data_IF_801711188070
#
_entry.id   IF_801711188070
#
_cell.length_a   1.000
_cell.length_b   1.000
_cell.length_c   1.000
_cell.angle_alpha   90.00
_cell.angle_beta   90.00
_cell.angle_gamma   90.00
#
_symmetry.space_group_name_H-M   'P 1'
#
loop_
_entity.id
_entity.type
_entity.pdbx_description
1 polymer ?
#
# COMPACT_ATOMS: atom_id res chain seq x y z
N UNK A 1 -12.00 45.77 -20.30
CA UNK A 1 -13.24 45.49 -19.22
C UNK A 1 -13.61 44.07 -19.50
N UNK A 2 -12.49 43.16 -20.29
CA UNK A 2 -13.36 41.99 -20.94
C UNK A 2 -12.74 40.77 -20.58
N UNK A 3 -11.82 40.87 -19.39
CA UNK A 3 -10.74 39.50 -18.67
C UNK A 3 -11.82 39.15 -17.83
N UNK A 4 -12.67 39.50 -16.71
CA UNK A 4 -12.90 38.53 -15.57
C UNK A 4 -14.25 37.70 -16.26
N UNK A 5 -14.97 37.89 -17.29
CA UNK A 5 -16.30 37.16 -17.65
C UNK A 5 -15.89 35.78 -18.04
N UNK A 6 -14.86 35.44 -18.96
CA UNK A 6 -14.20 34.66 -19.87
C UNK A 6 -13.85 33.46 -18.39
N UNK A 7 -13.67 33.93 -17.30
CA UNK A 7 -13.13 32.62 -16.76
C UNK A 7 -14.12 31.80 -16.08
N UNK A 8 -15.26 32.47 -15.79
CA UNK A 8 -16.38 32.39 -15.55
C UNK A 8 -17.28 31.13 -16.25
N UNK A 9 -17.40 31.32 -17.50
CA UNK A 9 -17.80 30.65 -18.52
C UNK A 9 -17.32 29.44 -18.65
N UNK A 10 -15.83 29.17 -18.63
CA UNK A 10 -14.51 27.85 -18.88
C UNK A 10 -15.38 27.13 -17.29
N UNK A 11 -15.18 28.02 -16.19
CA UNK A 11 -15.50 27.07 -14.81
C UNK A 11 -17.05 26.19 -14.98
N UNK A 12 -17.97 27.34 -15.82
CA UNK A 12 -19.68 26.43 -15.56
C UNK A 12 -19.33 25.28 -16.47
N UNK A 13 -18.83 25.20 -18.03
CA UNK A 13 -18.70 24.72 -18.75
C UNK A 13 -17.97 22.65 -18.48
N UNK A 14 -17.46 22.99 -17.78
CA UNK A 14 -16.46 22.18 -17.12
C UNK A 14 -18.10 20.78 -15.87
N UNK A 15 -18.88 21.62 -15.46
CA UNK A 15 -20.29 20.66 -15.13
C UNK A 15 -20.99 19.95 -15.60
N UNK A 16 -21.18 20.82 -17.16
CA UNK A 16 -22.04 20.23 -18.09
C UNK A 16 -22.16 18.55 -18.34
N UNK A 17 -21.18 18.14 -18.13
CA UNK A 17 -21.24 16.55 -18.87
C UNK A 17 -20.89 15.47 -17.73
N UNK A 18 -21.05 15.70 -16.08
CA UNK A 18 -21.57 15.06 -15.07
C UNK A 18 -22.11 15.00 -14.15
N UNK A 19 -22.84 13.86 -13.69
CA UNK A 19 -24.05 13.55 -12.67
C UNK A 19 -24.05 14.74 -12.16
N UNK A 20 -24.91 15.13 -11.49
CA UNK A 20 -25.11 16.10 -10.52
C UNK A 20 -25.95 15.06 -9.41
N UNK A 21 -25.34 16.00 -8.13
CA UNK A 21 -25.58 15.60 -6.38
C UNK A 21 -27.37 16.03 -5.81
N UNK A 22 -28.21 15.17 -5.84
CA UNK A 22 -29.52 15.67 -5.25
C UNK A 22 -29.05 15.65 -3.69
N UNK A 23 -29.05 16.89 -2.46
CA UNK A 23 -29.20 16.48 -1.27
C UNK A 23 -30.91 17.42 -0.69
N UNK A 24 -31.57 16.48 -0.02
CA UNK A 24 -32.37 16.70 0.76
C UNK A 24 -32.25 17.94 1.98
N UNK A 25 -33.21 18.20 2.38
CA UNK A 25 -32.98 18.98 3.15
C UNK A 25 -32.54 18.56 4.79
N UNK A 26 -31.15 18.98 5.42
CA UNK A 26 -30.44 18.43 6.16
C UNK A 26 -30.05 19.91 7.42
N UNK A 27 -30.14 19.36 8.63
CA UNK A 27 -29.74 19.95 9.67
C UNK A 27 -28.54 19.59 10.23
N UNK A 28 -27.43 18.44 9.95
CA UNK A 28 -25.78 19.01 9.72
C UNK A 28 -24.95 19.65 8.90
N UNK A 29 -25.15 20.79 9.35
CA UNK A 29 -24.03 21.70 8.44
C UNK A 29 -22.69 20.82 7.98
N UNK A 30 -22.08 20.49 8.96
CA UNK A 30 -20.70 20.02 8.71
C UNK A 30 -20.55 18.71 8.07
N UNK A 31 -21.50 17.77 7.92
CA UNK A 31 -21.58 16.78 7.15
C UNK A 31 -22.22 17.14 5.81
N UNK A 32 -22.72 18.16 5.30
CA UNK A 32 -22.79 18.94 4.03
C UNK A 32 -21.91 19.88 3.06
N UNK A 33 -21.00 20.01 4.43
CA UNK A 33 -19.93 20.77 4.01
C UNK A 33 -19.13 19.74 3.38
N UNK A 34 -18.41 18.70 4.25
CA UNK A 34 -18.17 17.57 3.45
C UNK A 34 -18.38 17.41 2.13
N UNK A 35 -19.89 17.09 1.95
CA UNK A 35 -20.33 16.24 0.78
C UNK A 35 -20.06 17.72 -0.31
N UNK A 36 -20.32 18.87 0.22
CA UNK A 36 -20.31 19.40 -1.03
C UNK A 36 -18.98 20.38 -1.50
N UNK A 37 -17.90 19.80 -0.53
CA UNK A 37 -16.43 20.27 -0.55
C UNK A 37 -15.56 19.11 -1.48
N UNK A 38 -16.37 17.64 -1.13
CA UNK A 38 -15.83 16.46 -2.20
C UNK A 38 -16.12 16.83 -3.71
N UNK A 39 -17.69 17.35 -3.87
CA UNK A 39 -17.77 17.92 -5.27
C UNK A 39 -17.15 18.66 -5.68
N UNK A 40 -16.94 19.94 -5.31
CA UNK A 40 -15.91 20.58 -5.81
C UNK A 40 -15.02 20.56 -6.30
N UNK A 41 -14.13 19.65 -5.61
CA UNK A 41 -12.90 18.83 -6.27
C UNK A 41 -12.88 18.26 -7.20
N UNK A 42 -14.38 17.24 -7.13
CA UNK A 42 -14.56 16.53 -8.22
C UNK A 42 -15.20 17.07 -9.53
N UNK A 43 -15.57 18.28 -9.73
CA UNK A 43 -16.11 19.04 -10.22
C UNK A 43 -17.53 18.75 -10.82
N UNK A 44 -18.19 18.37 -9.54
CA UNK A 44 -19.61 17.82 -9.54
C UNK A 44 -20.62 19.01 -8.72
N UNK A 45 -21.42 19.21 -9.73
CA UNK A 45 -22.64 20.35 -8.86
C UNK A 45 -23.90 19.46 -8.51
N UNK A 46 -23.73 20.26 -7.25
CA UNK A 46 -24.42 19.84 -6.30
C UNK A 46 -25.82 20.70 -5.50
N UNK A 47 -26.74 20.29 -5.65
CA UNK A 47 -28.31 20.76 -5.55
C UNK A 47 -28.84 20.61 -4.12
N UNK A 48 -28.98 21.44 -3.13
CA UNK A 48 -29.65 21.09 -1.64
C UNK A 48 -30.70 21.79 -1.76
N UNK A 49 -31.72 20.94 -1.37
CA UNK A 49 -33.14 21.69 -1.33
C UNK A 49 -32.89 22.14 0.52
N UNK A 50 -33.52 23.33 0.18
CA UNK A 50 -33.60 24.54 1.59
C UNK A 50 -35.37 24.46 1.74
N UNK A 51 -35.77 24.48 2.78
CA UNK A 51 -36.53 24.80 3.01
C UNK A 51 -36.51 26.11 3.73
N UNK A 52 -37.90 27.35 3.54
CA UNK A 52 -38.44 28.41 3.81
C UNK A 52 -37.35 28.99 4.81
N UNK A 53 -37.09 28.13 6.06
CA UNK A 53 -36.87 28.90 7.39
C UNK A 53 -34.96 29.01 7.20
N UNK A 54 -34.14 28.08 6.87
CA UNK A 54 -33.00 27.51 6.97
C UNK A 54 -32.31 27.96 5.94
N UNK A 55 -32.06 29.23 5.06
CA UNK A 55 -31.48 29.73 4.03
C UNK A 55 -30.53 30.68 4.52
N UNK A 56 -30.26 31.03 5.45
CA UNK A 56 -29.06 31.50 6.43
C UNK A 56 -27.53 31.21 6.06
N UNK A 57 -27.98 29.97 6.58
CA UNK A 57 -26.71 29.09 7.25
C UNK A 57 -26.39 28.43 5.61
N UNK A 58 -26.75 27.84 4.95
CA UNK A 58 -26.36 27.70 3.96
C UNK A 58 -26.38 28.13 2.57
N UNK A 59 -26.31 29.41 2.68
CA UNK A 59 -25.92 30.88 1.88
C UNK A 59 -24.25 30.79 1.84
N UNK A 60 -23.45 30.83 2.52
CA UNK A 60 -22.02 30.36 2.82
C UNK A 60 -21.99 29.49 1.69
N UNK A 61 -22.25 28.56 1.34
CA UNK A 61 -21.81 27.50 0.34
C UNK A 61 -22.36 27.93 -1.18
N UNK A 62 -23.18 28.97 -1.56
CA UNK A 62 -23.25 28.92 -2.67
C UNK A 62 -21.71 30.11 -3.10
N UNK A 63 -21.14 30.37 -2.41
CA UNK A 63 -19.22 31.15 -2.76
C UNK A 63 -18.70 29.90 -3.56
N UNK A 64 -18.71 29.00 -3.10
CA UNK A 64 -17.87 27.48 -3.86
C UNK A 64 -18.60 27.64 -5.51
N UNK A 65 -19.49 28.45 -5.99
CA UNK A 65 -19.90 27.92 -7.34
C UNK A 65 -20.14 26.81 -7.46
N UNK A 66 -19.70 25.83 -7.36
CA UNK A 66 -20.76 24.55 -7.47
C UNK A 66 -21.93 23.94 -6.20
N UNK A 67 -22.42 24.98 -5.68
CA UNK A 67 -23.54 24.95 -5.09
C UNK A 67 -24.93 25.82 -5.37
N UNK A 68 -26.11 25.39 -5.18
CA UNK A 68 -27.31 25.37 -6.36
C UNK A 68 -28.18 25.19 -4.71
N UNK A 69 -28.97 26.06 -4.05
CA UNK A 69 -30.24 26.40 -3.06
C UNK A 69 -31.14 26.12 -3.89
N UNK A 70 -32.08 24.99 -3.75
CA UNK A 70 -33.22 25.09 -4.80
C UNK A 70 -34.52 25.27 -3.27
N UNK A 71 -35.31 26.07 -3.90
CA UNK A 71 -36.46 26.07 -2.61
C UNK A 71 -37.81 25.64 -3.08
N UNK A 72 -39.07 25.56 -2.42
CA UNK A 72 -40.20 25.39 -3.02
C UNK A 72 -40.63 26.43 -3.45
N UNK A 73 -40.99 26.58 -4.99
CA UNK A 73 -42.05 27.32 -5.85
C UNK A 73 -43.30 27.32 -4.64
N UNK A 74 -44.03 28.82 -4.72
CA UNK A 74 -45.39 28.33 -3.92
C UNK A 74 -46.51 27.75 -4.51
N UNK A 75 -46.64 26.84 -6.20
CA UNK A 75 -47.08 26.46 -6.72
C UNK A 75 -46.44 24.57 -7.11
N UNK A 76 -45.67 24.33 -6.13
CA UNK A 76 -44.94 22.74 -6.61
C UNK A 76 -45.30 22.21 -4.77
N UNK A 77 -45.38 22.75 -3.64
CA UNK A 77 -45.83 22.46 -2.15
C UNK A 77 -46.46 20.89 -2.17
N UNK A 78 -47.07 20.88 -2.80
CA UNK A 78 -48.65 20.04 -2.36
C UNK A 78 -48.15 18.45 -3.28
N UNK A 79 -47.59 18.27 -4.10
CA UNK A 79 -48.33 16.82 -5.15
C UNK A 79 -46.47 15.95 -5.51
N UNK A 80 -45.58 16.88 -5.21
CA UNK A 80 -44.23 16.71 -5.65
C UNK A 80 -43.37 16.07 -5.12
N UNK A 81 -42.58 14.94 -5.29
CA UNK A 81 -41.32 14.50 -3.65
C UNK A 81 -40.02 15.46 -4.25
N UNK A 82 -39.51 15.32 -2.92
CA UNK A 82 -38.28 16.47 -3.43
C UNK A 82 -37.43 16.08 -4.43
N UNK A 83 -37.25 15.36 -4.44
CA UNK A 83 -36.51 13.84 -6.05
C UNK A 83 -36.95 14.42 -7.25
N UNK A 84 -38.25 14.74 -7.32
CA UNK A 84 -38.48 14.79 -8.69
C UNK A 84 -38.54 16.23 -8.54
N UNK A 85 -38.12 17.83 -7.86
CA UNK A 85 -38.16 18.25 -7.93
C UNK A 85 -36.65 18.79 -8.28
N UNK A 86 -35.26 18.33 -7.20
CA UNK A 86 -34.28 18.56 -7.60
C UNK A 86 -33.94 17.88 -9.10
N UNK A 87 -34.14 16.78 -9.65
CA UNK A 87 -34.12 16.34 -10.82
C UNK A 87 -34.59 16.84 -12.30
N UNK A 88 -35.78 17.78 -11.80
CA UNK A 88 -36.05 18.53 -12.80
C UNK A 88 -34.98 19.90 -13.07
N UNK A 89 -34.62 20.50 -11.74
CA UNK A 89 -34.02 21.53 -11.74
C UNK A 89 -32.44 21.07 -12.30
N UNK A 90 -31.92 20.01 -12.42
CA UNK A 90 -30.67 19.18 -12.59
C UNK A 90 -30.45 19.16 -13.85
N UNK A 91 -32.25 18.64 -14.80
CA UNK A 91 -32.65 18.55 -16.43
C UNK A 91 -32.47 19.71 -16.82
N UNK A 92 -33.15 20.97 -16.48
CA UNK A 92 -33.50 22.57 -17.08
C UNK A 92 -31.42 23.07 -16.73
N UNK A 93 -31.03 22.75 -16.18
CA UNK A 93 -29.45 22.85 -16.34
C UNK A 93 -28.37 22.62 -17.31
N UNK A 94 -29.28 21.08 -17.81
CA UNK A 94 -28.74 20.08 -18.79
C UNK A 94 -27.61 19.08 -18.17
N UNK A 95 -27.79 18.93 -16.86
CA UNK A 95 -26.70 17.58 -16.16
C UNK A 95 -27.35 16.45 -16.75
N UNK A 96 -26.55 15.15 -17.13
CA UNK A 96 -26.75 13.93 -17.84
C UNK A 96 -27.59 13.12 -17.07
N UNK A 97 -27.94 13.37 -15.56
CA UNK A 97 -28.36 12.97 -14.36
C UNK A 97 -28.45 13.09 -13.17
N UNK A 98 -29.06 12.87 -12.16
CA UNK A 98 -28.77 13.47 -10.54
C UNK A 98 -28.81 11.82 -9.92
N UNK A 99 -27.83 12.20 -9.09
CA UNK A 99 -27.63 11.28 -7.63
C UNK A 99 -28.12 11.82 -6.31
N UNK A 100 -29.12 10.97 -5.94
CA UNK A 100 -29.64 11.42 -4.75
C UNK A 100 -28.85 10.77 -3.50
N UNK A 101 -28.67 11.65 -2.61
CA UNK A 101 -27.66 11.56 -1.45
C UNK A 101 -28.51 11.65 -0.13
N UNK A 102 -29.17 10.58 -0.09
CA UNK A 102 -30.14 10.30 1.22
C UNK A 102 -29.16 10.82 2.61
N UNK A 103 -28.20 9.83 2.89
CA UNK A 103 -27.53 9.96 4.00
C UNK A 103 -26.52 10.51 3.64
N UNK A 104 -26.22 11.99 4.29
CA UNK A 104 -24.80 13.05 3.89
C UNK A 104 -23.92 12.42 5.08
N UNK A 105 -24.30 11.84 6.31
CA UNK A 105 -23.10 11.14 6.92
C UNK A 105 -22.01 10.17 6.24
N UNK A 106 -23.08 9.41 5.45
CA UNK A 106 -21.90 8.36 4.19
C UNK A 106 -21.43 8.68 3.40
N UNK A 107 -20.33 8.19 2.69
CA UNK A 107 -19.77 8.26 1.34
C UNK A 107 -20.20 7.97 0.25
N UNK A 108 -20.21 8.87 -1.20
CA UNK A 108 -21.33 8.29 -2.20
C UNK A 108 -19.80 7.86 -2.79
N UNK A 109 -20.11 6.17 -3.20
CA UNK A 109 -19.23 5.48 -4.20
C UNK A 109 -19.59 6.13 -5.65
N UNK A 110 -18.49 6.70 -6.14
CA UNK A 110 -19.11 7.26 -6.91
C UNK A 110 -19.39 6.50 -8.73
N UNK A 111 -18.02 5.32 -8.29
CA UNK A 111 -17.79 4.68 -9.58
C UNK A 111 -18.94 3.36 -9.49
N UNK A 112 -19.70 3.01 -8.72
CA UNK A 112 -19.74 1.83 -8.46
C UNK A 112 -21.94 2.41 -8.42
N UNK A 113 -21.41 3.75 -8.09
CA UNK A 113 -23.37 5.02 -8.56
C UNK A 113 -23.35 5.41 -9.80
N UNK A 114 -21.95 5.30 -10.81
CA UNK A 114 -21.90 5.83 -12.54
C UNK A 114 -22.27 4.45 -12.73
N UNK A 115 -21.70 2.90 -12.27
CA UNK A 115 -21.91 1.67 -13.11
C UNK A 115 -23.64 1.94 -13.16
N UNK A 116 -23.80 1.72 -11.42
CA UNK A 116 -25.74 1.21 -11.31
C UNK A 116 -26.81 2.39 -12.53
N UNK A 117 -26.29 3.54 -12.24
CA UNK A 117 -26.87 5.14 -13.32
C UNK A 117 -26.89 4.44 -14.93
N UNK A 118 -25.70 4.12 -15.55
CA UNK A 118 -25.92 3.35 -16.89
C UNK A 118 -26.50 2.63 -16.80
N UNK A 119 -26.75 1.32 -15.91
CA UNK A 119 -27.55 0.02 -15.90
C UNK A 119 -28.90 0.06 -16.17
N UNK A 120 -29.08 1.34 -15.10
CA UNK A 120 -30.56 1.27 -14.66
C UNK A 120 -31.62 2.25 -15.83
N UNK A 121 -30.62 3.57 -17.07
CA UNK A 121 -31.55 4.33 -17.61
C UNK A 121 -32.16 5.60 -16.32
N UNK A 122 -32.40 5.30 -15.48
CA UNK A 122 -32.86 6.08 -14.62
C UNK A 122 -32.52 7.63 -14.41
N UNK A 123 -33.04 8.66 -14.84
CA UNK A 123 -32.24 10.16 -14.66
C UNK A 123 -32.43 10.16 -13.16
N UNK A 124 -32.82 9.56 -12.37
CA UNK A 124 -32.34 9.78 -11.15
C UNK A 124 -31.83 8.48 -10.02
N UNK A 125 -30.55 8.30 -9.91
CA UNK A 125 -30.43 6.96 -9.20
C UNK A 125 -30.36 7.14 -7.09
N UNK A 126 -30.39 6.24 -6.60
CA UNK A 126 -30.03 6.65 -5.33
C UNK A 126 -28.36 5.85 -5.16
N UNK A 127 -27.84 7.37 -4.12
CA UNK A 127 -26.22 6.81 -4.03
C UNK A 127 -26.10 6.13 -3.68
N UNK A 128 -25.18 5.03 -3.79
CA UNK A 128 -24.47 3.84 -3.50
C UNK A 128 -23.61 4.17 -2.22
N UNK A 129 -24.02 3.78 -1.17
CA UNK A 129 -23.05 4.79 -0.01
C UNK A 129 -21.76 3.43 0.57
N UNK A 130 -21.21 3.98 1.15
CA UNK A 130 -20.01 2.85 1.77
C UNK A 130 -20.28 4.18 2.89
N UNK A 131 -20.15 2.67 4.51
CA UNK A 131 -19.94 3.15 5.76
C UNK A 131 -18.69 4.44 5.99
N UNK A 132 -19.17 5.60 6.78
CA UNK A 132 -18.42 6.41 7.27
C UNK A 132 -16.93 6.02 8.20
N UNK A 133 -16.95 5.33 8.28
CA UNK A 133 -15.60 4.76 8.64
C UNK A 133 -14.32 4.92 7.70
N UNK A 134 -14.30 5.08 6.44
CA UNK A 134 -13.47 5.83 5.72
C UNK A 134 -13.99 7.06 5.19
N UNK A 135 -13.24 8.11 5.86
CA UNK A 135 -13.03 9.98 5.74
C UNK A 135 -11.82 9.45 4.45
N UNK A 136 -12.63 9.88 3.54
CA UNK A 136 -11.94 10.18 2.03
C UNK A 136 -11.75 11.69 1.73
N UNK A 137 -11.02 12.65 3.03
CA UNK A 137 -10.11 13.93 2.26
C UNK A 137 -9.58 13.31 1.09
N UNK A 138 -8.81 14.42 -0.02
CA UNK A 138 -7.62 14.19 -0.73
C UNK A 138 -6.88 14.57 0.49
N UNK A 139 -6.09 13.18 0.85
CA UNK A 139 -5.19 13.44 2.37
C UNK A 139 -3.55 13.49 1.85
N UNK A 140 -3.12 14.81 1.88
CA UNK A 140 -1.98 15.09 1.58
C UNK A 140 -0.88 13.79 1.87
N UNK A 141 -0.91 13.13 3.05
CA UNK A 141 -0.22 11.61 2.92
C UNK A 141 -1.31 10.70 4.07
N UNK A 142 -1.47 9.42 3.58
CA UNK A 142 -1.85 8.35 4.16
C UNK A 142 -0.95 7.71 5.00
N UNK A 143 -1.15 7.21 5.99
CA UNK A 143 -0.49 6.05 6.83
C UNK A 143 -1.39 5.11 6.68
N UNK A 144 -0.75 3.61 6.00
CA UNK A 144 -1.21 2.40 6.32
C UNK A 144 -0.26 1.34 7.39
N UNK A 145 -1.15 0.98 8.01
CA UNK A 145 -0.34 0.25 8.93
C UNK A 145 -0.99 -1.40 9.26
N UNK A 146 -0.52 -2.48 7.96
CA UNK A 146 -0.88 -3.56 8.58
C UNK A 146 -0.46 -4.07 10.15
N UNK A 147 -1.44 -4.54 10.90
CA UNK A 147 -1.66 -5.12 11.42
C UNK A 147 -1.80 -6.40 11.97
N UNK A 148 -1.34 -7.35 13.07
CA UNK A 148 -2.27 -8.68 13.34
C UNK A 148 -1.21 -8.97 14.45
N UNK A 149 -2.78 -9.21 15.77
CA UNK A 149 -2.22 -9.81 16.75
C UNK A 149 -0.74 -8.34 17.68
N UNK A 150 -1.46 -7.18 17.51
CA UNK A 150 -0.52 -5.86 18.01
C UNK A 150 -1.07 -4.88 18.80
N UNK A 151 -2.10 -5.87 20.35
CA UNK A 151 -2.72 -4.69 20.44
C UNK A 151 -1.89 -3.92 21.39
N UNK A 152 -0.99 -4.24 22.51
CA UNK A 152 0.08 -3.53 22.93
C UNK A 152 1.00 -2.25 22.26
N UNK A 153 1.35 -2.67 20.84
CA UNK A 153 2.41 -1.91 20.41
C UNK A 153 1.08 -0.87 19.73
N UNK A 154 0.31 -1.02 18.67
CA UNK A 154 -0.60 -0.12 18.03
C UNK A 154 -1.11 1.09 18.26
N UNK A 155 -1.56 1.17 19.44
CA UNK A 155 -2.30 2.40 20.05
C UNK A 155 -0.91 3.32 20.00
N UNK A 156 -0.09 3.14 20.39
CA UNK A 156 1.04 4.10 20.20
C UNK A 156 2.04 4.56 18.78
N UNK A 157 1.83 3.12 17.68
CA UNK A 157 2.24 3.09 16.56
C UNK A 157 0.86 4.15 15.94
N UNK A 158 -0.14 4.35 15.91
CA UNK A 158 -1.10 5.23 15.53
C UNK A 158 -1.01 6.31 16.16
N UNK A 159 -0.89 6.66 17.53
CA UNK A 159 -0.89 7.86 17.85
C UNK A 159 0.44 9.00 17.74
N UNK A 160 1.63 7.94 17.64
CA UNK A 160 2.83 8.73 16.73
C UNK A 160 2.74 9.08 15.54
N UNK A 161 2.08 8.48 14.68
CA UNK A 161 1.77 8.28 12.97
C UNK A 161 0.86 9.81 13.38
N UNK A 162 -0.22 9.77 14.12
CA UNK A 162 -0.53 10.54 13.63
C UNK A 162 -0.17 12.33 14.43
N UNK A 163 0.70 12.28 14.69
CA UNK A 163 1.15 13.26 14.88
C UNK A 163 2.02 14.30 13.02
N UNK A 164 2.15 13.33 12.69
CA UNK A 164 2.71 13.62 11.01
C UNK A 164 1.51 13.41 9.56
N UNK A 165 0.11 13.38 9.92
CA UNK A 165 -0.75 12.51 9.53
C UNK A 165 -2.11 12.86 9.82
N UNK A 166 -3.03 12.99 9.91
CA UNK A 166 -4.42 13.37 10.14
C UNK A 166 -5.70 11.95 9.50
N UNK A 167 -4.57 11.16 8.60
CA UNK A 167 -5.19 10.22 7.93
C UNK A 167 -4.31 9.08 7.97
N UNK A 168 -4.69 7.98 9.45
CA UNK A 168 -3.69 6.50 10.13
C UNK A 168 -5.18 5.63 9.75
N UNK A 169 -4.57 4.64 8.71
CA UNK A 169 -5.36 3.27 8.70
C UNK A 169 -4.21 1.91 9.10
N UNK A 170 -5.26 1.31 9.61
CA UNK A 170 -4.49 0.05 10.11
C UNK A 170 -5.48 -1.00 9.33
N UNK A 171 -4.86 -1.73 8.63
CA UNK A 171 -5.28 -2.86 8.10
C UNK A 171 -5.18 -4.23 9.25
N UNK A 172 -6.35 -4.88 9.70
CA UNK A 172 -5.88 -5.58 10.68
C UNK A 172 -6.68 -7.06 10.02
N UNK A 173 -5.69 -7.68 10.21
CA UNK A 173 -5.13 -9.14 9.31
C UNK A 173 -5.72 -10.28 10.08
N UNK A 174 -7.27 -10.06 10.44
CA UNK A 174 -8.33 -10.78 11.58
C UNK A 174 -7.62 -11.38 12.54
N UNK A 175 -7.18 -10.04 13.65
CA UNK A 175 -6.73 -10.33 14.78
C UNK A 175 -7.66 -10.71 15.84
N UNK A 176 -7.64 -11.50 16.64
CA UNK A 176 -7.84 -12.41 18.02
C UNK A 176 -8.07 -11.45 19.36
N UNK A 177 -7.34 -10.38 19.06
CA UNK A 177 -7.44 -9.44 20.52
C UNK A 177 -8.40 -8.08 20.11
N UNK A 178 -7.32 -7.05 20.68
CA UNK A 178 -7.87 -6.18 20.98
C UNK A 178 -7.38 -4.48 19.86
N UNK A 179 -6.74 -5.38 19.16
CA UNK A 179 -6.06 -4.61 17.93
C UNK A 179 -7.14 -3.30 17.47
N UNK A 180 -8.13 -3.86 16.65
CA UNK A 180 -8.81 -2.99 16.37
C UNK A 180 -9.29 -2.04 17.31
N UNK A 181 -10.06 -2.05 18.40
CA UNK A 181 -10.45 -1.59 19.17
C UNK A 181 -9.10 -0.74 19.99
N UNK A 182 -7.90 -0.67 20.25
CA UNK A 182 -6.25 0.04 20.24
C UNK A 182 -6.77 1.17 19.20
N UNK A 183 -6.23 0.44 18.17
CA UNK A 183 -6.23 1.20 16.56
C UNK A 183 -7.83 2.58 16.00
N UNK A 184 -8.82 2.03 17.15
CA UNK A 184 -9.98 3.23 16.35
C UNK A 184 -9.67 4.17 18.07
N UNK A 185 -9.36 3.68 19.11
CA UNK A 185 -9.46 4.54 20.47
C UNK A 185 -8.25 5.68 19.87
N UNK A 186 -7.08 5.07 19.36
CA UNK A 186 -6.14 5.73 19.07
C UNK A 186 -6.16 6.93 18.13
N UNK A 187 -7.65 6.46 17.46
CA UNK A 187 -7.49 7.82 16.53
C UNK A 187 -7.86 7.11 14.94
N UNK A 188 -7.13 6.14 14.34
CA UNK A 188 -7.28 5.39 12.97
C UNK A 188 -8.58 5.28 12.75
N UNK A 189 -8.15 4.55 11.71
CA UNK A 189 -9.83 4.49 10.45
C UNK A 189 -9.04 2.71 10.52
N UNK A 190 -10.12 1.87 10.42
CA UNK A 190 -9.66 0.06 10.57
C UNK A 190 -10.21 -0.26 9.18
N UNK A 191 -9.78 -1.74 8.72
CA UNK A 191 -10.15 -2.32 7.68
C UNK A 191 -9.95 -3.59 8.07
N UNK A 192 -11.10 -5.00 8.60
CA UNK A 192 -10.16 -5.90 8.88
C UNK A 192 -10.21 -6.98 7.77
N UNK A 193 -9.66 -7.73 7.90
CA UNK A 193 -9.81 -9.11 6.95
C UNK A 193 -10.84 -10.09 7.72
N UNK A 194 -11.68 -10.68 7.49
CA UNK A 194 -12.63 -11.65 7.98
C UNK A 194 -11.34 -13.33 9.19
N UNK A 195 -10.07 -13.34 8.18
CA UNK A 195 -9.47 -14.18 8.65
C UNK A 195 -8.28 -13.77 8.30
N UNK A 196 -6.80 -14.25 9.06
CA UNK A 196 -6.12 -14.01 9.00
C UNK A 196 -5.22 -14.46 7.05
N UNK A 197 -4.90 -13.61 6.09
CA UNK A 197 -4.55 -13.77 4.96
C UNK A 197 -3.37 -13.27 4.88
N UNK A 198 -2.40 -13.29 5.38
CA UNK A 198 -0.52 -12.79 5.85
C UNK A 198 -0.38 -11.54 5.05
N UNK A 199 0.81 -10.61 6.07
CA UNK A 199 0.90 -9.62 6.19
C UNK A 199 1.31 -8.92 4.46
N UNK A 200 1.20 -9.44 2.96
CA UNK A 200 0.85 -9.00 1.82
C UNK A 200 -0.33 -9.13 0.93
N UNK A 201 -1.30 -10.04 2.20
CA UNK A 201 -2.84 -9.88 1.39
C UNK A 201 -2.93 -8.09 2.58
N UNK A 202 -2.81 -7.57 3.49
CA UNK A 202 -2.64 -6.83 4.18
C UNK A 202 -2.35 -5.44 3.93
N UNK A 203 -1.17 -5.46 3.08
CA UNK A 203 -0.36 -4.57 2.20
C UNK A 203 -1.34 -4.44 0.88
N UNK A 204 -1.47 -5.19 0.45
CA UNK A 204 -2.58 -5.20 -0.96
C UNK A 204 -3.80 -4.51 -0.35
N UNK A 205 -4.14 -4.63 0.21
CA UNK A 205 -5.79 -3.94 0.49
C UNK A 205 -5.40 -2.82 1.43
N UNK A 206 -4.23 -2.27 1.81
CA UNK A 206 -3.41 -0.78 2.40
C UNK A 206 -3.82 -0.15 0.80
N UNK A 207 -2.94 -0.78 -0.17
CA UNK A 207 -2.80 0.34 -1.27
C UNK A 207 -3.85 -0.12 -2.25
N UNK A 208 -4.98 -1.02 -2.08
CA UNK A 208 -6.46 -1.05 -2.94
C UNK A 208 -7.28 0.42 -1.81
N UNK A 209 -7.08 0.55 -0.90
CA UNK A 209 -7.81 1.28 0.06
C UNK A 209 -7.38 2.79 0.05
N UNK A 210 -5.72 3.06 -0.23
CA UNK A 210 -5.18 4.18 0.06
C UNK A 210 -5.60 4.85 -1.56
N UNK A 211 -5.82 3.88 -2.56
CA UNK A 211 -6.35 4.73 -3.99
C UNK A 211 -7.42 5.52 -3.66
N UNK A 212 -8.56 4.50 -3.02
CA UNK A 212 -9.58 5.40 -2.93
C UNK A 212 -9.71 6.76 -1.82
N UNK A 213 -8.80 7.09 -0.91
CA UNK A 213 -8.41 8.41 -0.12
C UNK A 213 -7.61 9.26 -1.26
N UNK A 214 -6.99 9.28 -2.64
CA UNK A 214 -6.42 9.48 -3.29
C UNK A 214 -5.08 10.48 -3.05
N UNK A 215 -4.35 9.81 -1.61
CA UNK A 215 -3.50 10.34 -1.30
C UNK A 215 -2.02 10.95 -2.22
N UNK A 216 -1.35 12.08 -1.88
CA UNK A 216 -0.48 12.42 -2.51
C UNK A 216 0.50 11.43 -2.29
N UNK A 217 0.70 11.18 -0.67
CA UNK A 217 1.63 10.22 -0.56
C UNK A 217 1.07 9.01 0.40
N UNK A 218 1.50 7.99 -0.32
CA UNK A 218 1.10 6.94 0.76
C UNK A 218 2.54 6.20 1.40
N UNK A 219 2.25 6.39 2.96
CA UNK A 219 3.45 5.82 3.86
C UNK A 219 2.79 4.16 4.31
N UNK A 220 3.86 3.05 4.35
CA UNK A 220 3.27 1.84 4.87
C UNK A 220 4.58 1.90 6.15
N UNK A 221 3.77 1.13 6.92
CA UNK A 221 4.81 1.41 8.68
C UNK A 221 4.15 0.09 9.41
N UNK A 222 5.42 -0.69 9.97
CA UNK A 222 4.80 -1.99 10.82
C UNK A 222 4.14 -1.23 12.23
N UNK A 223 3.18 -2.33 12.24
CA UNK A 223 2.35 -2.20 13.43
C UNK A 223 3.43 -2.32 14.82
N UNK A 224 4.24 -3.01 15.21
CA UNK A 224 5.42 -3.52 15.92
C UNK A 224 6.00 -2.50 16.98
N UNK A 225 5.68 -1.07 16.42
CA UNK A 225 6.50 -0.12 17.19
C UNK A 225 8.18 0.10 17.00
N UNK A 226 8.76 -0.88 16.17
CA UNK A 226 10.18 -0.79 15.99
C UNK A 226 10.89 0.46 15.22
N UNK A 227 9.60 0.88 14.43
CA UNK A 227 10.47 2.27 13.47
C UNK A 227 9.79 3.45 14.28
N UNK A 228 10.74 4.76 14.09
CA UNK A 228 10.32 5.99 14.77
C UNK A 228 9.76 6.68 13.60
N UNK A 229 8.05 7.32 13.88
CA UNK A 229 7.39 8.10 12.94
C UNK A 229 8.11 8.79 12.39
N UNK A 230 8.82 9.75 13.61
CA UNK A 230 9.64 11.43 12.79
C UNK A 230 10.01 11.09 11.56
N UNK A 231 10.34 9.90 11.44
CA UNK A 231 11.75 9.46 9.97
C UNK A 231 10.13 10.15 8.54
N UNK A 232 9.09 9.90 8.99
CA UNK A 232 7.89 10.21 7.89
C UNK A 232 8.02 11.40 7.04
N UNK A 233 8.56 12.50 8.27
CA UNK A 233 8.46 14.00 7.55
C UNK A 233 9.62 13.94 6.73
N UNK A 234 10.89 13.61 6.69
CA UNK A 234 11.93 12.74 5.94
C UNK A 234 11.61 12.29 4.89
N UNK A 235 11.08 11.32 4.64
CA UNK A 235 10.04 10.48 3.58
C UNK A 235 9.19 11.62 2.66
N UNK A 236 8.44 12.35 3.50
CA UNK A 236 7.27 13.12 2.46
C UNK A 236 8.28 14.26 2.20
N UNK A 237 9.47 14.71 2.48
CA UNK A 237 10.23 16.05 1.90
C UNK A 237 11.04 15.41 0.58
N UNK A 238 11.48 13.57 0.90
CA UNK A 238 12.44 13.37 -0.50
C UNK A 238 11.08 12.98 -1.78
N UNK A 239 9.80 12.39 -1.56
CA UNK A 239 8.80 12.22 -2.37
C UNK A 239 8.19 13.77 -3.10
N UNK A 240 8.06 14.91 -2.17
CA UNK A 240 7.49 16.04 -2.76
C UNK A 240 8.22 16.76 -3.06
N UNK A 241 9.80 16.39 -2.76
CA UNK A 241 10.95 17.13 -4.08
C UNK A 241 11.18 16.73 -5.56
N UNK A 242 10.17 15.20 -5.87
CA UNK A 242 10.32 14.57 -6.58
C UNK A 242 11.82 13.84 -7.19
N UNK A 243 12.19 13.63 -5.83
CA UNK A 243 13.61 12.92 -5.62
C UNK A 243 13.72 11.52 -6.14
N UNK A 244 12.28 10.77 -5.27
CA UNK A 244 12.07 9.54 -5.49
C UNK A 244 10.75 9.28 -6.26
N UNK A 245 10.34 7.73 -6.65
CA UNK A 245 9.28 7.32 -6.42
C UNK A 245 8.85 6.81 -5.62
N UNK A 246 9.89 5.88 -4.54
CA UNK A 246 9.98 5.17 -3.74
C UNK A 246 10.90 5.75 -2.81
N UNK A 247 10.66 5.34 -1.11
CA UNK A 247 11.63 6.11 -0.22
C UNK A 247 11.55 4.97 0.70
N UNK A 248 12.68 4.69 1.28
CA UNK A 248 12.51 3.33 2.04
C UNK A 248 13.56 3.76 3.25
N UNK A 249 13.00 3.25 4.39
CA UNK A 249 13.43 3.44 5.71
C UNK A 249 14.22 2.77 5.85
N UNK A 250 15.91 2.97 5.43
CA UNK A 250 16.53 1.80 5.61
C UNK A 250 17.02 1.87 7.45
N UNK A 251 17.34 0.63 7.80
CA UNK A 251 18.09 0.07 9.10
C UNK A 251 20.08 0.62 9.07
N UNK A 252 20.45 0.74 8.15
CA UNK A 252 21.92 0.75 7.50
C UNK A 252 22.43 2.06 7.51
N UNK A 253 21.53 2.78 6.89
CA UNK A 253 22.02 4.52 6.50
C UNK A 253 22.36 4.79 8.05
N UNK A 254 22.18 4.95 9.22
CA UNK A 254 22.65 5.80 10.04
C UNK A 254 23.74 5.08 10.41
N UNK A 255 24.22 3.94 10.34
CA UNK A 255 25.48 3.60 11.23
C UNK A 255 25.41 3.49 12.89
N UNK A 256 23.68 2.98 13.09
CA UNK A 256 22.98 2.63 14.57
C UNK A 256 23.16 1.28 14.82
N UNK A 257 23.72 0.19 13.78
CA UNK A 257 23.56 -0.84 14.07
C UNK A 257 24.51 -1.70 15.05
N UNK A 258 24.54 -0.52 16.52
CA UNK A 258 25.32 -0.57 18.08
C UNK A 258 24.34 -2.25 18.83
N UNK A 259 24.42 -3.14 18.94
CA UNK A 259 23.83 -4.63 19.56
C UNK A 259 22.96 -5.43 18.61
N UNK A 260 23.13 -5.43 17.10
CA UNK A 260 22.50 -6.43 16.32
C UNK A 260 23.82 -7.02 16.49
N UNK A 261 23.45 -8.39 16.48
CA UNK A 261 24.48 -9.64 16.68
C UNK A 261 24.91 -9.92 15.57
N UNK A 262 26.03 -10.31 15.04
CA UNK A 262 27.31 -10.54 14.03
C UNK A 262 26.43 -11.22 12.79
N UNK A 263 25.86 -12.42 13.05
CA UNK A 263 25.15 -12.81 12.35
C UNK A 263 23.86 -12.56 11.52
N UNK A 264 23.13 -11.82 12.27
CA UNK A 264 22.39 -11.27 11.68
C UNK A 264 22.52 -10.45 10.91
N UNK A 265 23.49 -9.62 11.27
CA UNK A 265 24.15 -8.42 9.85
C UNK A 265 24.47 -9.72 8.82
N UNK A 266 25.27 -10.98 8.76
CA UNK A 266 25.46 -11.38 8.03
C UNK A 266 24.46 -11.80 7.32
N UNK A 267 23.05 -12.13 8.10
CA UNK A 267 22.01 -13.26 7.22
C UNK A 267 21.63 -12.17 6.14
N UNK A 268 20.88 -11.08 7.13
CA UNK A 268 20.47 -9.77 6.22
C UNK A 268 21.17 -9.33 4.99
N UNK A 269 22.27 -9.22 5.25
CA UNK A 269 23.88 -9.12 4.26
C UNK A 269 23.01 -9.95 2.79
N UNK A 270 23.20 -11.46 3.16
CA UNK A 270 23.05 -12.53 1.97
C UNK A 270 21.37 -11.64 1.70
N UNK A 271 20.56 -12.19 2.56
CA UNK A 271 19.18 -11.42 1.51
C UNK A 271 19.02 -10.55 1.13
N UNK A 272 19.70 -9.57 1.33
CA UNK A 272 19.70 -8.40 0.42
C UNK A 272 20.27 -8.53 -0.43
N UNK A 273 21.61 -8.97 -0.40
CA UNK A 273 22.55 -9.37 -2.10
C UNK A 273 21.99 -9.84 -3.02
N UNK A 274 21.56 -10.90 -2.55
CA UNK A 274 20.55 -11.76 -3.53
C UNK A 274 19.41 -11.36 -4.14
N UNK A 275 18.32 -10.93 -3.32
CA UNK A 275 17.30 -9.64 -3.64
C UNK A 275 17.91 -9.06 -4.87
N UNK A 276 18.97 -7.96 -4.48
CA UNK A 276 19.36 -6.84 -5.31
C UNK A 276 20.05 -7.72 -6.42
N UNK A 277 20.86 -9.03 -6.05
CA UNK A 277 21.09 -9.56 -7.52
C UNK A 277 19.76 -10.36 -9.02
N UNK A 278 18.73 -10.56 -7.53
CA UNK A 278 17.36 -11.41 -8.42
C UNK A 278 16.57 -10.16 -9.53
N UNK A 279 16.81 -8.53 -8.64
CA UNK A 279 16.03 -7.43 -9.09
C UNK A 279 16.99 -7.41 -10.73
N UNK A 280 18.29 -7.61 -10.90
CA UNK A 280 19.02 -7.51 -11.82
C UNK A 280 19.92 -6.15 -12.07
N UNK A 281 21.14 -6.30 -12.77
CA UNK A 281 21.99 -5.21 -13.26
C UNK A 281 21.83 -3.71 -13.13
N UNK A 282 20.34 -3.74 -13.80
CA UNK A 282 19.59 -2.17 -13.93
C UNK A 282 19.40 -1.57 -13.34
N UNK A 283 19.53 -1.87 -12.02
CA UNK A 283 18.87 -0.80 -10.97
C UNK A 283 19.86 0.18 -11.39
N UNK A 284 19.39 1.56 -10.77
CA UNK A 284 19.70 2.94 -10.60
C UNK A 284 20.45 3.18 -9.47
N UNK A 285 19.84 2.47 -8.67
CA UNK A 285 21.07 2.05 -6.95
C UNK A 285 20.37 0.66 -6.54
N UNK A 286 21.69 0.18 -5.41
CA UNK A 286 21.68 -0.68 -4.60
C UNK A 286 21.05 -0.62 -3.30
N UNK A 287 19.92 -1.30 -2.94
CA UNK A 287 18.85 -1.60 -2.09
C UNK A 287 19.44 -1.93 -0.74
N UNK A 288 19.90 -0.90 0.31
CA UNK A 288 20.43 -1.86 1.71
C UNK A 288 19.57 -2.65 2.78
N UNK A 289 18.07 -2.22 2.57
CA UNK A 289 16.97 -2.82 3.42
C UNK A 289 15.87 -3.10 2.55
N UNK A 290 16.07 -4.52 1.60
CA UNK A 290 15.01 -4.91 0.88
C UNK A 290 13.80 -5.31 1.75
N UNK A 291 13.62 -5.59 2.85
CA UNK A 291 12.71 -6.02 3.43
C UNK A 291 12.36 -5.05 5.00
N UNK A 292 12.45 -3.76 4.54
CA UNK A 292 11.73 -2.94 5.89
C UNK A 292 10.30 -2.21 5.06
N UNK A 293 9.51 -2.73 5.97
CA UNK A 293 8.23 -2.27 5.46
C UNK A 293 7.58 -0.69 6.21
N UNK A 294 8.81 -0.07 6.37
CA UNK A 294 8.88 1.49 6.29
C UNK A 294 9.27 2.09 4.96
N UNK A 295 7.94 2.51 4.49
CA UNK A 295 7.84 2.68 2.95
C UNK A 295 7.14 3.85 2.40
N UNK A 296 7.78 5.16 1.97
CA UNK A 296 7.10 5.73 1.50
C UNK A 296 6.84 5.52 -0.47
N UNK A 297 5.43 5.86 -1.06
CA UNK A 297 5.06 5.77 -2.22
C UNK A 297 4.74 6.98 -2.86
N UNK A 298 5.19 7.77 -4.17
CA UNK A 298 4.15 8.47 -4.58
C UNK A 298 2.66 8.21 -5.06
N UNK A 299 1.68 9.11 -5.78
CA UNK A 299 0.47 8.59 -6.06
C UNK A 299 0.09 7.74 -7.54
N UNK A 300 1.64 7.96 -8.19
CA UNK A 300 1.91 7.39 -9.32
C UNK A 300 2.05 5.67 -9.15
N UNK A 301 3.25 5.70 -7.99
CA UNK A 301 3.49 4.16 -7.78
C UNK A 301 1.82 3.48 -6.96
N UNK A 302 1.56 4.18 -6.26
CA UNK A 302 -0.02 3.94 -5.43
C UNK A 302 -0.87 3.36 -6.27
N UNK A 303 -1.37 3.97 -7.73
CA UNK A 303 -1.88 3.64 -9.04
C UNK A 303 -1.64 1.93 -9.92
N UNK A 304 -0.23 2.19 -9.64
CA UNK A 304 0.39 1.17 -10.77
C UNK A 304 0.39 -0.70 -9.45
N UNK A 305 0.24 -0.07 -8.29
CA UNK A 305 0.61 -1.12 -7.19
C UNK A 305 -0.86 -1.59 -6.78
N UNK A 306 -1.42 -0.57 -6.75
CA UNK A 306 -3.32 -1.28 -6.23
C UNK A 306 -3.69 -1.79 -7.32
N UNK A 307 -3.19 -2.18 -8.36
CA UNK A 307 -3.81 -2.41 -9.81
C UNK A 307 -3.01 -4.05 -9.90
N UNK A 308 -1.88 -4.16 -9.40
CA UNK A 308 -1.13 -5.24 -9.97
C UNK A 308 -1.78 -6.64 -8.51
N UNK A 309 -1.39 -7.64 -9.53
CA UNK A 309 -1.79 -8.71 -9.41
C UNK A 309 -0.42 -9.73 -8.84
N UNK A 310 0.50 -9.26 -8.95
CA UNK A 310 1.83 -9.74 -8.95
C UNK A 310 2.71 -9.67 -7.47
N UNK A 311 1.77 -8.53 -6.79
CA UNK A 311 2.12 -9.10 -5.15
C UNK A 311 1.44 -9.69 -4.59
N UNK A 312 2.58 -11.10 -4.05
CA UNK A 312 1.78 -12.20 -3.34
C UNK A 312 0.88 -11.88 -1.91
N UNK A 313 0.19 -12.88 -1.05
CA UNK A 313 -0.15 -12.56 -0.12
C UNK A 313 0.73 -13.08 0.98
N UNK A 314 1.56 -13.41 0.75
CA UNK A 314 2.88 -13.98 1.66
C UNK A 314 3.85 -12.89 2.21
N UNK A 315 5.06 -13.26 2.93
CA UNK A 315 6.01 -12.31 3.51
C UNK A 315 7.06 -11.71 2.46
N UNK A 316 6.81 -12.35 1.25
CA UNK A 316 7.63 -11.88 -0.08
C UNK A 316 6.86 -10.58 -0.93
N UNK A 317 5.75 -10.13 -0.42
CA UNK A 317 5.31 -8.86 -0.83
C UNK A 317 6.22 -7.40 -0.81
N UNK A 318 6.95 -7.74 0.27
CA UNK A 318 8.16 -6.76 0.03
C UNK A 318 9.22 -6.76 -1.02
N UNK A 319 9.17 -7.83 -1.01
CA UNK A 319 10.33 -7.70 -2.61
C UNK A 319 9.47 -7.53 -4.25
N UNK A 320 8.33 -8.20 -3.72
CA UNK A 320 7.84 -8.04 -4.99
C UNK A 320 7.31 -6.66 -5.26
N UNK A 321 6.72 -5.65 -4.51
CA UNK A 321 6.90 -4.31 -4.75
C UNK A 321 8.32 -3.85 -5.22
N UNK A 322 9.32 -4.30 -5.03
CA UNK A 322 10.61 -4.00 -5.30
C UNK A 322 10.80 -4.47 -6.98
N UNK A 323 10.53 -5.59 -7.04
CA UNK A 323 10.00 -6.29 -8.59
C UNK A 323 9.28 -5.20 -9.41
N UNK A 324 8.10 -5.10 -8.90
CA UNK A 324 6.92 -4.45 -9.90
C UNK A 324 7.36 -2.97 -10.18
N UNK A 325 8.42 -2.75 -9.20
CA UNK A 325 8.89 -1.06 -9.12
C UNK A 325 10.09 -1.03 -9.88
N UNK A 326 11.47 -2.20 -10.64
CA UNK A 326 11.90 -2.12 -11.18
C UNK A 326 11.88 -2.31 -12.89
N UNK A 327 10.36 -3.36 -12.64
CA UNK A 327 9.96 -3.38 -13.72
C UNK A 327 9.02 -2.13 -15.08
N UNK A 328 8.94 -1.29 -13.70
CA UNK A 328 8.09 -0.17 -14.14
C UNK A 328 9.45 1.21 -14.54
N UNK A 329 10.61 0.77 -13.49
CA UNK A 329 11.47 2.13 -13.78
C UNK A 329 11.44 2.89 -12.73
N UNK A 330 10.73 3.00 -11.78
CA UNK A 330 10.79 3.80 -10.47
C UNK A 330 11.77 4.11 -10.00
N UNK A 331 12.34 5.18 -9.26
CA UNK A 331 13.43 6.06 -8.71
C UNK A 331 13.10 5.54 -7.20
N UNK A 332 14.07 4.76 -6.31
CA UNK A 332 14.13 4.51 -5.42
C UNK A 332 15.09 4.86 -4.31
N UNK A 333 14.70 5.73 -3.64
CA UNK A 333 16.26 5.92 -2.79
C UNK A 333 15.80 5.42 -0.98
N UNK A 334 16.96 5.64 -0.62
CA UNK A 334 16.89 4.68 0.88
C UNK A 334 17.58 6.29 2.24
N UNK A 335 16.64 6.30 3.02
CA UNK A 335 16.98 7.36 4.63
C UNK A 335 17.15 6.51 5.70
N UNK A 336 17.97 6.54 6.38
CA UNK A 336 18.10 6.32 7.18
C UNK A 336 17.20 6.45 8.61
N UNK A 337 16.58 5.55 9.48
CA UNK A 337 15.41 5.25 10.18
C UNK A 337 16.42 4.74 11.38
N UNK A 338 15.64 5.32 12.24
CA UNK A 338 16.27 4.55 13.24
C UNK A 338 14.94 3.50 14.06
N UNK A 339 15.61 2.23 14.44
CA UNK A 339 14.84 1.21 14.80
C UNK A 339 15.17 1.40 16.09
N UNK A 340 13.93 1.36 17.22
CA UNK A 340 13.82 1.09 18.41
C UNK A 340 14.27 -0.89 18.70
N UNK A 341 15.17 -1.09 18.80
CA UNK A 341 14.75 -2.53 19.52
C UNK A 341 14.47 -3.24 21.08
N UNK A 342 12.72 -2.94 21.07
CA UNK A 342 12.15 -3.81 22.23
C UNK A 342 13.29 -4.74 22.74
N UNK A 343 14.00 -4.54 24.14
CA UNK A 343 14.56 -5.64 24.44
C UNK A 343 13.92 -6.43 25.62
N UNK A 344 12.43 -5.99 25.23
CA UNK A 344 10.96 -6.47 26.10
C UNK A 344 10.23 -7.92 25.35
N UNK A 345 11.63 -8.96 25.59
CA UNK A 345 10.78 -10.33 26.01
C UNK A 345 12.24 -11.01 26.37
N UNK A 346 13.44 -10.59 26.75
CA UNK A 346 14.36 -10.98 27.68
C UNK A 346 14.07 -11.85 28.93
N UNK A 347 13.09 -13.03 28.20
CA UNK A 347 13.17 -14.14 28.96
C UNK A 347 14.78 -14.89 28.89
N UNK A 348 15.29 -14.91 30.16
CA UNK A 348 16.58 -15.15 30.11
C UNK A 348 16.70 -16.71 30.00
N UNK A 349 16.26 -16.95 28.55
CA UNK A 349 16.85 -18.65 28.47
C UNK A 349 17.81 -18.32 26.49
N UNK A 350 18.89 -18.64 26.82
CA UNK A 350 19.76 -19.53 26.20
C UNK A 350 19.86 -17.79 24.93
N UNK A 351 21.05 -17.00 24.99
CA UNK A 351 20.97 -16.18 24.11
C UNK A 351 21.37 -17.22 22.31
N UNK A 352 22.09 -18.17 22.70
CA UNK A 352 22.43 -19.58 21.36
C UNK A 352 20.88 -19.77 20.55
N UNK A 353 19.74 -19.90 21.41
CA UNK A 353 18.59 -20.51 20.89
C UNK A 353 17.66 -19.55 20.12
N UNK A 354 18.02 -18.15 20.72
CA UNK A 354 17.05 -16.63 20.19
C UNK A 354 18.19 -16.72 18.68
N UNK A 355 19.50 -17.13 18.67
CA UNK A 355 20.10 -16.24 17.75
C UNK A 355 20.30 -17.87 16.34
N UNK A 356 19.61 -19.14 16.99
CA UNK A 356 19.71 -19.80 16.08
C UNK A 356 18.51 -19.71 15.55
N UNK A 357 17.38 -19.53 16.16
CA UNK A 357 15.82 -19.06 15.49
C UNK A 357 16.05 -17.97 14.90
N UNK A 358 16.92 -17.05 14.89
CA UNK A 358 16.89 -15.88 14.10
C UNK A 358 17.59 -16.40 12.20
N UNK A 359 18.29 -17.03 12.85
CA UNK A 359 19.40 -17.63 11.91
C UNK A 359 17.99 -18.53 11.03
N UNK A 360 17.41 -19.28 11.58
CA UNK A 360 16.79 -20.30 10.87
C UNK A 360 15.86 -19.28 10.02
N UNK A 361 14.87 -18.37 10.70
CA UNK A 361 13.76 -17.31 9.81
C UNK A 361 14.57 -16.83 8.79
N UNK A 362 15.97 -16.19 9.07
CA UNK A 362 16.73 -15.45 7.50
C UNK A 362 16.89 -16.71 6.53
N UNK A 363 17.31 -18.08 7.18
CA UNK A 363 17.55 -19.45 6.50
C UNK A 363 16.13 -19.90 5.38
N UNK A 364 14.94 -19.77 6.00
CA UNK A 364 14.04 -19.22 5.74
C UNK A 364 13.37 -18.95 4.89
N UNK A 365 13.86 -17.15 4.87
CA UNK A 365 13.39 -16.21 4.08
C UNK A 365 14.21 -16.39 2.89
N UNK A 366 15.49 -16.50 2.93
CA UNK A 366 16.19 -17.06 1.61
C UNK A 366 15.72 -18.15 0.81
N UNK A 367 15.68 -19.20 1.43
CA UNK A 367 15.36 -20.36 0.74
C UNK A 367 13.86 -20.45 0.17
N UNK A 368 12.46 -19.46 0.80
CA UNK A 368 11.44 -19.18 0.33
C UNK A 368 11.81 -18.10 -1.14
N UNK A 369 12.30 -17.27 -0.94
CA UNK A 369 12.69 -15.73 -1.81
C UNK A 369 13.08 -16.22 -3.06
N UNK A 370 14.26 -16.65 -2.72
CA UNK A 370 15.96 -17.07 -3.51
C UNK A 370 16.21 -18.20 -3.93
N UNK A 371 15.60 -19.55 -3.98
CA UNK A 371 15.90 -21.05 -4.02
C UNK A 371 16.74 -20.94 -4.94
N UNK A 372 17.00 -20.78 -6.09
CA UNK A 372 18.03 -20.95 -7.17
C UNK A 372 19.23 -20.18 -7.23
N UNK A 373 19.18 -18.98 -6.08
CA UNK A 373 20.24 -17.88 -6.45
C UNK A 373 21.32 -18.90 -4.91
N UNK A 374 20.51 -19.19 -3.93
CA UNK A 374 21.04 -19.62 -2.94
C UNK A 374 21.51 -21.18 -3.39
N UNK A 375 20.55 -22.13 -3.71
CA UNK A 375 20.98 -23.48 -4.07
C UNK A 375 21.43 -24.00 -5.22
N UNK A 376 21.26 -23.51 -6.39
CA UNK A 376 21.41 -23.82 -7.66
C UNK A 376 22.18 -23.02 -8.30
N UNK A 377 23.09 -21.97 -8.29
CA UNK A 377 24.75 -21.39 -8.91
C UNK A 377 25.14 -21.99 -7.83
N UNK A 378 25.40 -21.97 -6.65
CA UNK A 378 26.64 -22.72 -6.08
C UNK A 378 26.78 -24.41 -6.27
N UNK A 379 25.42 -24.89 -6.41
CA UNK A 379 25.17 -26.31 -7.05
C UNK A 379 25.67 -26.76 -8.48
N UNK A 380 25.94 -25.76 -9.52
CA UNK A 380 26.23 -25.73 -10.69
C UNK A 380 27.75 -25.48 -10.80
N UNK A 381 28.31 -24.70 -9.79
CA UNK A 381 29.94 -24.48 -9.73
C UNK A 381 30.20 -25.18 -9.41
N UNK A 382 29.73 -25.98 -8.23
CA UNK A 382 30.47 -27.11 -7.54
C UNK A 382 30.26 -28.87 -9.11
N UNK A 383 29.67 -28.41 -9.55
CA UNK A 383 29.14 -29.72 -10.32
C UNK A 383 29.89 -29.49 -11.38
N UNK A 384 30.78 -28.19 -12.14
CA UNK A 384 31.23 -27.49 -12.78
C UNK A 384 32.64 -27.84 -12.43
N UNK A 385 33.27 -27.94 -11.19
CA UNK A 385 34.52 -28.33 -10.59
C UNK A 385 33.90 -29.66 -10.30
N UNK A 386 33.62 -30.45 -10.02
CA UNK A 386 33.93 -31.74 -10.28
C UNK A 386 33.76 -32.48 -11.60
N UNK A 387 33.56 -31.80 -12.61
CA UNK A 387 33.84 -32.03 -14.10
C UNK A 387 34.78 -32.15 -14.33
N UNK A 388 35.46 -30.35 -14.30
CA UNK A 388 37.32 -30.36 -14.06
C UNK A 388 38.13 -31.24 -13.43
N UNK A 389 37.88 -31.46 -12.31
CA UNK A 389 38.85 -32.43 -11.77
C UNK A 389 38.18 -33.92 -12.09
N UNK A 390 36.93 -34.39 -12.34
CA UNK A 390 36.79 -35.74 -13.53
C UNK A 390 37.61 -35.83 -14.78
N UNK A 391 37.63 -34.52 -15.47
CA UNK A 391 38.70 -34.58 -16.53
C UNK A 391 40.34 -34.67 -16.29
N UNK A 392 40.74 -33.85 -14.95
CA UNK A 392 42.12 -34.07 -14.42
C UNK A 392 42.06 -35.86 -14.41
N UNK A 393 41.48 -35.85 -13.46
CA UNK A 393 41.79 -37.68 -13.42
C UNK A 393 42.19 -38.81 -14.15
N UNK A 394 40.98 -37.96 -15.42
CA UNK A 394 40.98 -39.02 -16.51
C UNK A 394 42.18 -38.96 -17.36
N UNK A 395 42.67 -37.64 -17.81
CA UNK A 395 44.02 -37.05 -18.51
C UNK A 395 45.52 -37.30 -17.39
N UNK A 396 45.17 -37.84 -16.04
CA UNK A 396 46.25 -38.58 -15.55
C UNK A 396 46.40 -39.72 -15.42
N UNK A 397 45.10 -40.60 -15.58
CA UNK A 397 45.24 -41.99 -15.68
C UNK A 397 46.10 -42.07 -17.15
N UNK A 398 45.36 -41.79 -18.16
CA UNK A 398 45.80 -41.80 -19.22
C UNK A 398 47.54 -41.38 -19.49
N UNK A 399 48.22 -40.70 -18.93
CA UNK A 399 49.94 -40.30 -18.59
C UNK A 399 50.25 -41.19 -18.25
N UNK A 400 49.77 -41.56 -17.02
CA UNK A 400 51.02 -42.10 -15.87
C UNK A 400 50.66 -43.68 -16.08
N UNK A 401 49.18 -43.94 -16.36
CA UNK A 401 48.64 -45.69 -15.75
C UNK A 401 48.27 -45.53 -14.66
N UNK A 402 48.36 -44.93 -13.71
CA UNK A 402 48.16 -44.42 -12.33
C UNK A 402 46.72 -44.13 -12.45
N UNK A 403 45.73 -44.73 -11.80
CA UNK A 403 44.87 -43.86 -10.99
C UNK A 403 44.86 -43.17 -9.68
N UNK A 404 44.34 -41.64 -10.05
CA UNK A 404 44.69 -40.85 -9.27
C UNK A 404 43.47 -40.69 -8.15
N UNK A 405 43.58 -41.28 -7.34
CA UNK A 405 42.06 -41.30 -6.28
C UNK A 405 42.31 -40.00 -5.59
N UNK A 406 42.74 -39.57 -5.35
CA UNK A 406 42.49 -38.60 -4.57
C UNK A 406 41.91 -37.32 -5.24
N UNK A 407 42.34 -36.99 -6.34
CA UNK A 407 41.75 -36.13 -7.52
C UNK A 407 40.23 -37.03 -8.04
N UNK A 408 40.00 -38.01 -8.17
CA UNK A 408 38.90 -38.77 -8.21
C UNK A 408 37.76 -38.68 -7.46
N UNK A 409 38.12 -38.81 -6.28
CA UNK A 409 37.61 -38.63 -4.75
C UNK A 409 36.89 -36.93 -4.95
N UNK A 410 37.63 -36.56 -4.76
CA UNK A 410 37.16 -34.93 -5.00
C UNK A 410 36.08 -34.63 -6.38
N UNK A 411 36.31 -35.18 -7.33
CA UNK A 411 35.73 -35.10 -8.65
C UNK A 411 34.26 -35.63 -7.61
N UNK A 412 34.15 -36.80 -7.29
CA UNK A 412 32.45 -37.01 -7.39
C UNK A 412 32.33 -36.86 -6.29
N UNK A 413 32.75 -36.40 -5.38
CA UNK A 413 32.34 -35.72 -4.15
C UNK A 413 31.71 -34.30 -4.41
N UNK A 414 32.69 -33.26 -5.31
CA UNK A 414 31.81 -31.93 -5.85
C UNK A 414 30.68 -32.61 -7.07
N UNK A 415 30.73 -33.15 -7.80
CA UNK A 415 29.33 -33.89 -8.66
C UNK A 415 28.70 -34.16 -7.75
N UNK A 416 28.47 -35.06 -6.94
CA UNK A 416 27.33 -35.51 -5.98
C UNK A 416 26.30 -34.66 -5.51
N UNK A 417 27.61 -33.57 -4.90
CA UNK A 417 26.73 -32.17 -3.85
C UNK A 417 26.41 -31.46 -4.71
N UNK A 418 26.85 -31.13 -5.87
CA UNK A 418 26.43 -30.57 -6.89
C UNK A 418 24.86 -30.29 -7.48
N UNK A 419 25.26 -31.61 -8.05
CA UNK A 419 23.81 -32.38 -9.12
C UNK A 419 22.81 -32.43 -7.60
N UNK A 420 22.75 -32.86 -6.29
CA UNK A 420 22.11 -32.97 -5.33
C UNK A 420 21.61 -31.36 -4.73
N UNK A 421 22.27 -30.81 -4.88
CA UNK A 421 22.27 -29.20 -4.55
C UNK A 421 21.28 -28.71 -5.80
N UNK A 422 21.46 -28.76 -6.85
CA UNK A 422 20.97 -28.11 -7.96
C UNK A 422 19.61 -28.90 -7.74
N UNK A 423 19.29 -29.93 -7.95
CA UNK A 423 18.39 -31.12 -7.57
C UNK A 423 17.07 -30.21 -6.53
N UNK A 424 17.40 -29.95 -5.52
CA UNK A 424 16.62 -29.47 -4.47
C UNK A 424 16.63 -28.45 -4.55
N UNK A 425 17.58 -27.37 -5.23
CA UNK A 425 17.17 -25.90 -5.69
C UNK A 425 15.66 -26.14 -6.48
N UNK A 426 15.78 -26.87 -7.85
CA UNK A 426 15.20 -26.93 -8.45
C UNK A 426 13.57 -27.37 -7.89
N UNK A 427 13.62 -28.12 -7.21
CA UNK A 427 12.03 -28.73 -6.73
C UNK A 427 11.99 -27.68 -5.69
N UNK A 428 12.58 -27.05 -4.95
CA UNK A 428 12.11 -26.19 -3.74
C UNK A 428 11.53 -24.63 -4.80
N UNK A 429 12.08 -24.71 -5.87
CA UNK A 429 11.42 -23.14 -6.57
C UNK A 429 10.08 -23.77 -7.50
N UNK A 430 10.18 -25.10 -7.82
CA UNK A 430 8.93 -25.57 -8.27
C UNK A 430 7.51 -25.72 -7.24
N UNK A 431 7.87 -25.99 -6.37
CA UNK A 431 7.11 -26.07 -4.69
C UNK A 431 6.21 -24.65 -4.84
N UNK A 432 7.26 -23.59 -4.88
CA UNK A 432 6.88 -21.80 -4.12
C UNK A 432 6.10 -21.57 -5.65
N UNK A 433 6.33 -22.20 -6.43
CA UNK A 433 5.83 -21.40 -7.87
C UNK A 433 3.72 -22.16 -8.02
N UNK A 434 3.72 -22.50 -7.33
CA UNK A 434 2.33 -23.60 -7.31
C UNK A 434 1.86 -22.98 -6.22
N UNK A 435 2.07 -22.44 -4.90
CA UNK A 435 1.35 -21.93 -3.52
C UNK A 435 1.19 -20.95 -4.13
#
# INVERSE_FOLDING_TARGET
MTTTENSKWESQAKYRRRLAIGIPITKNVDALARVVLRAYDRGVKVFIWTGQKDTLSLEGFRSLGNVELVSPSTHDATDHSTREILAKVAREQGHPGIIFHKCITEYIDYEQTEENFKLNERYGSESISLPTAIQPYSCHCLVAIPAYNEEESIREVVHQANQYTDNVIVIDDGSDDNTVQMAEKAGANTISHDENRGYGAAIQTAFRVARRFDPKVLITLDGDGQHDAKDISKMLEVIENDKADIVIGSRYQTGNARGIPRYRIFGLWIVNFLTNLSLGFNQKAWIRDTQSGFRAYNSSVLQTLAESTDIGDGMNASTDILYHANNLGYDIQEIGTTIRYSVDNTSSQNPVSHGLILVSNILRTVEQEHPILLFGVPGLILTLFGLGFGYLTVINFIKSGRFPLGVSIISTLCLLLGILSSITSIILHAIHTQS
#
